data_IF_854082924861
#
_entry.id   IF_854082924861
#
_cell.length_a   1.000
_cell.length_b   1.000
_cell.length_c   1.000
_cell.angle_alpha   90.00
_cell.angle_beta   90.00
_cell.angle_gamma   90.00
#
_symmetry.space_group_name_H-M   'P 1'
#
loop_
_entity.id
_entity.type
_entity.pdbx_description
1 polymer ?
#
# COMPACT_ATOMS: atom_id res chain seq x y z
N UNK A 1 0.02 -9.50 11.10
CA UNK A 1 -0.44 -8.62 9.75
C UNK A 1 -1.22 -7.42 10.01
N UNK A 2 -1.71 -6.37 8.75
CA UNK A 2 -2.09 -5.34 9.07
C UNK A 2 -3.53 -5.57 9.87
N UNK A 3 -2.70 -4.42 11.41
CA UNK A 3 -3.85 -4.74 12.70
C UNK A 3 -5.35 -4.03 12.89
N UNK A 4 -5.82 -3.32 11.91
CA UNK A 4 -6.65 -2.16 11.48
C UNK A 4 -7.36 -2.68 10.03
N UNK A 5 -6.76 -2.90 9.18
CA UNK A 5 -7.61 -3.45 7.91
C UNK A 5 -7.18 -1.92 6.51
N UNK A 6 -6.62 -0.87 7.47
CA UNK A 6 -6.43 0.17 6.14
C UNK A 6 -5.69 -0.57 4.78
N UNK A 7 -4.64 -0.58 5.26
CA UNK A 7 -3.38 -1.63 4.53
C UNK A 7 -4.38 -2.52 3.57
N UNK A 8 -5.34 -3.91 3.99
CA UNK A 8 -6.00 -4.83 3.34
C UNK A 8 -6.86 -3.96 2.02
N UNK A 9 -7.77 -2.81 3.15
CA UNK A 9 -8.89 -2.32 2.46
C UNK A 9 -8.24 -1.41 0.79
N UNK A 10 -6.92 -0.66 0.97
CA UNK A 10 -6.57 -0.38 -0.12
C UNK A 10 -5.90 -0.88 -0.87
N UNK A 11 -5.75 -2.00 -0.73
CA UNK A 11 -4.98 -3.45 -1.55
C UNK A 11 -5.95 -3.45 -2.15
N UNK A 12 -7.11 -3.98 -1.40
CA UNK A 12 -8.33 -4.71 -2.26
C UNK A 12 -9.15 -3.80 -3.16
N UNK A 13 -9.17 -2.17 -3.42
CA UNK A 13 -9.59 -1.15 -4.36
C UNK A 13 -8.71 -1.85 -5.23
N UNK A 14 -7.21 -2.00 -5.14
CA UNK A 14 -6.27 -2.08 -6.51
C UNK A 14 -6.63 -3.61 -7.04
N UNK A 15 -6.35 -4.48 -6.57
CA UNK A 15 -6.14 -5.54 -6.48
C UNK A 15 -7.10 -6.70 -6.53
N UNK A 16 -8.12 -6.56 -5.78
CA UNK A 16 -9.34 -7.54 -4.88
C UNK A 16 -9.96 -8.03 -5.78
N UNK A 17 -9.76 -9.41 -5.51
CA UNK A 17 -10.24 -10.78 -6.75
C UNK A 17 -11.63 -11.73 -5.96
N UNK A 18 -12.54 -11.15 -5.47
CA UNK A 18 -13.40 -11.59 -5.08
C UNK A 18 -14.43 -12.71 -5.76
N UNK A 19 -14.06 -12.58 -7.21
CA UNK A 19 -14.43 -14.11 -8.13
C UNK A 19 -14.70 -15.34 -7.51
N UNK A 20 -12.81 -15.55 -6.81
CA UNK A 20 -12.13 -16.47 -6.59
C UNK A 20 -12.08 -16.94 -5.11
N UNK A 21 -12.87 -15.92 -4.46
CA UNK A 21 -12.66 -16.23 -2.99
C UNK A 21 -13.15 -17.54 -2.42
N UNK A 22 -12.61 -18.72 -1.71
CA UNK A 22 -13.07 -19.99 -0.78
C UNK A 22 -12.98 -19.55 0.29
N UNK A 23 -13.17 -18.51 0.80
CA UNK A 23 -13.74 -18.29 2.31
C UNK A 23 -15.03 -18.33 2.77
N UNK A 24 -15.60 -19.37 3.76
CA UNK A 24 -16.70 -19.05 4.28
C UNK A 24 -17.02 -17.86 5.56
N UNK A 25 -18.33 -17.46 5.75
CA UNK A 25 -18.99 -17.17 4.73
C UNK A 25 -18.60 -15.91 3.62
N UNK A 26 -19.22 -16.40 2.51
CA UNK A 26 -18.79 -15.46 0.69
C UNK A 26 -19.24 -14.17 1.72
N UNK A 27 -18.38 -13.09 0.71
CA UNK A 27 -18.64 -11.67 1.49
C UNK A 27 -20.31 -11.13 0.69
N UNK A 28 -21.07 -10.63 1.24
CA UNK A 28 -22.48 -10.47 0.66
C UNK A 28 -22.93 -9.93 -0.45
N UNK A 29 -21.66 -9.07 -1.07
CA UNK A 29 -21.05 -8.73 -2.75
C UNK A 29 -19.87 -9.03 -3.08
N UNK A 30 -19.77 -9.81 -3.94
CA UNK A 30 -18.56 -9.94 -4.55
C UNK A 30 -17.73 -8.64 -5.11
N UNK A 31 -16.94 -8.21 -4.84
CA UNK A 31 -15.91 -7.23 -5.16
C UNK A 31 -14.77 -7.55 -6.41
N UNK A 32 -14.34 -6.92 -6.91
CA UNK A 32 -13.28 -6.75 -8.18
C UNK A 32 -12.22 -5.58 -7.99
N UNK A 33 -10.99 -5.16 -7.68
CA UNK A 33 -10.23 -3.85 -7.72
C UNK A 33 -10.05 -3.69 -9.12
N UNK A 34 -9.67 -2.36 -9.36
CA UNK A 34 -9.15 -2.15 -10.59
C UNK A 34 -7.95 -2.62 -11.47
N UNK A 35 -7.27 -3.27 -11.03
CA UNK A 35 -6.43 -4.55 -11.71
C UNK A 35 -6.26 -5.73 -11.07
N UNK A 36 -7.19 -6.16 -10.87
CA UNK A 36 -7.45 -7.82 -10.33
C UNK A 36 -5.74 -8.91 -10.48
N UNK A 37 -5.76 -9.03 -11.58
CA UNK A 37 -4.48 -9.65 -12.15
C UNK A 37 -2.86 -8.60 -11.83
N UNK A 38 -2.77 -7.70 -10.80
CA UNK A 38 -1.84 -7.21 -10.37
C UNK A 38 -1.09 -7.85 -10.01
N UNK A 39 0.17 -8.18 -9.49
CA UNK A 39 0.73 -8.51 -8.36
C UNK A 39 0.81 -7.67 -7.63
N UNK A 40 0.56 -7.84 -6.30
CA UNK A 40 0.73 -6.69 -5.04
C UNK A 40 1.87 -7.12 -4.45
N UNK A 41 2.76 -5.94 -3.83
CA UNK A 41 3.72 -6.02 -3.28
C UNK A 41 2.86 -5.32 -1.51
N UNK A 42 3.15 -6.07 -0.47
CA UNK A 42 2.65 -5.11 0.88
C UNK A 42 4.19 -4.78 1.66
N UNK A 43 4.18 -3.44 1.32
CA UNK A 43 5.41 -2.61 2.01
C UNK A 43 4.57 -1.94 3.71
N UNK A 44 5.15 -2.36 4.54
CA UNK A 44 3.97 -1.62 5.82
C UNK A 44 4.74 -0.66 6.48
N UNK A 45 4.91 0.17 6.53
CA UNK A 45 5.46 1.53 7.07
C UNK A 45 4.63 1.40 8.55
N UNK A 46 3.72 1.49 8.78
CA UNK A 46 2.95 1.82 10.42
C UNK A 46 3.29 0.59 11.34
N UNK A 47 3.18 0.88 12.27
CA UNK A 47 3.29 -0.33 13.32
C UNK A 47 1.51 -0.10 13.93
N UNK A 48 1.17 -1.55 14.90
CA UNK A 48 -0.06 -1.62 14.97
C UNK A 48 -0.76 -0.21 16.04
N UNK A 49 0.23 0.32 17.05
CA UNK A 49 -0.08 1.57 17.38
C UNK A 49 0.19 3.01 16.48
N UNK A 50 0.14 2.39 15.10
CA UNK A 50 0.40 3.71 14.06
C UNK A 50 1.69 4.34 14.27
N UNK A 51 1.80 5.85 14.08
CA UNK A 51 3.14 6.10 13.68
C UNK A 51 4.37 5.44 12.93
N UNK A 52 5.01 6.56 12.18
CA UNK A 52 6.13 6.52 10.90
C UNK A 52 6.90 6.74 11.21
N UNK A 53 8.07 7.31 10.65
CA UNK A 53 8.97 8.20 10.04
C UNK A 53 9.17 8.00 8.53
N UNK A 54 10.18 9.04 7.96
CA UNK A 54 10.69 9.29 6.93
C UNK A 54 11.39 8.23 6.30
N UNK A 55 12.52 7.91 7.19
CA UNK A 55 13.58 6.66 7.21
C UNK A 55 12.81 5.21 6.77
N UNK A 56 11.74 5.08 7.67
CA UNK A 56 10.88 3.89 7.39
C UNK A 56 10.22 3.65 6.13
N UNK A 57 9.40 4.84 5.56
CA UNK A 57 9.03 4.91 4.35
C UNK A 57 9.74 5.36 3.32
N UNK A 58 11.18 5.93 3.57
CA UNK A 58 11.99 6.01 2.17
C UNK A 58 12.68 4.27 2.08
N UNK A 59 12.86 3.63 2.90
CA UNK A 59 13.35 2.07 3.18
C UNK A 59 12.31 1.19 2.45
N UNK A 60 10.97 1.47 2.48
CA UNK A 60 9.82 1.19 2.14
C UNK A 60 9.88 1.81 0.32
N UNK A 61 10.45 2.30 0.41
CA UNK A 61 10.12 2.43 -1.30
C UNK A 61 11.56 2.52 -2.00
N UNK A 62 12.29 2.10 -1.63
CA UNK A 62 13.76 1.49 -2.16
C UNK A 62 13.85 -0.01 -2.15
N UNK A 63 12.90 -1.01 -1.26
CA UNK A 63 12.58 -1.88 -1.34
C UNK A 63 11.62 -2.22 -2.71
N UNK A 64 10.23 -1.55 -2.74
CA UNK A 64 9.70 -1.58 -3.68
C UNK A 64 10.26 -1.13 -5.00
N UNK A 65 11.13 -0.68 -5.41
CA UNK A 65 11.77 -0.21 -6.22
C UNK A 65 12.52 -0.97 -6.72
N UNK A 66 13.23 -2.16 -5.71
CA UNK A 66 14.72 -2.51 -5.89
C UNK A 66 13.60 -4.10 -6.47
N UNK A 67 12.33 -4.76 -5.93
CA UNK A 67 11.37 -5.38 -6.23
C UNK A 67 11.05 -5.52 -7.60
N UNK A 68 11.09 -4.17 -8.35
CA UNK A 68 11.16 -3.69 -9.53
C UNK A 68 9.08 -3.26 -9.52
N UNK A 69 8.69 -3.11 -8.98
CA UNK A 69 7.04 -2.42 -8.75
C UNK A 69 6.88 -1.62 -9.66
N UNK A 70 5.93 -1.89 -10.56
CA UNK A 70 5.78 -0.66 -11.64
C UNK A 70 4.73 0.70 -11.38
N UNK A 71 4.30 0.65 -9.99
CA UNK A 71 3.85 1.93 -9.21
C UNK A 71 3.34 1.55 -7.43
N UNK A 72 3.89 2.42 -6.78
CA UNK A 72 3.75 2.56 -5.62
C UNK A 72 2.29 3.41 -5.18
N UNK A 73 1.50 2.97 -4.30
CA UNK A 73 0.42 3.25 -3.81
C UNK A 73 0.48 3.80 -2.13
N UNK A 74 1.04 5.21 -2.18
CA UNK A 74 0.94 5.82 -0.43
C UNK A 74 -0.10 6.45 -0.15
N UNK A 75 -0.97 5.90 0.19
CA UNK A 75 -2.37 6.42 0.72
C UNK A 75 -2.59 6.77 1.90
N UNK A 76 -1.12 7.48 2.78
CA UNK A 76 -1.16 8.28 3.29
C UNK A 76 -0.81 9.70 3.49
N UNK A 77 -0.98 10.75 4.51
CA UNK A 77 -0.15 11.75 4.20
C UNK A 77 0.10 12.71 5.26
N UNK A 78 0.50 14.05 5.82
CA UNK A 78 0.63 15.12 6.68
C UNK A 78 -0.33 16.17 6.37
N UNK A 79 -0.58 17.20 7.17
CA UNK A 79 -1.22 18.34 6.59
C UNK A 79 -0.50 19.29 6.01
N UNK A 80 1.38 19.18 6.43
CA UNK A 80 2.16 20.25 5.96
C UNK A 80 3.33 19.63 5.40
N UNK A 81 3.37 19.69 3.90
CA UNK A 81 4.29 19.09 3.35
C UNK A 81 4.64 20.19 2.67
N UNK A 82 6.51 19.86 1.81
CA UNK A 82 6.84 20.63 1.04
C UNK A 82 7.92 19.53 0.13
N UNK A 83 8.13 20.46 -0.99
CA UNK A 83 8.56 19.45 -1.89
C UNK A 83 10.06 18.73 -1.47
N UNK A 84 10.85 19.74 -1.31
CA UNK A 84 12.43 19.35 -0.69
C UNK A 84 12.24 18.31 0.79
N UNK A 85 11.18 17.52 1.36
CA UNK A 85 11.13 16.94 1.89
C UNK A 85 11.74 15.38 1.64
N UNK A 86 12.22 14.62 2.52
CA UNK A 86 12.98 13.44 2.09
C UNK A 86 12.45 12.60 1.18
N UNK A 87 11.05 12.07 1.52
CA UNK A 87 9.95 11.40 0.72
C UNK A 87 9.84 11.80 -0.56
N UNK A 88 9.19 13.55 -1.02
CA UNK A 88 9.44 13.63 -2.37
C UNK A 88 10.39 13.88 -3.06
N UNK A 89 11.66 13.94 -2.30
CA UNK A 89 12.97 13.69 -3.48
C UNK A 89 13.28 12.77 -3.36
N UNK A 90 13.14 11.57 -3.07
CA UNK A 90 13.50 10.35 -3.36
C UNK A 90 12.46 9.73 -4.17
N UNK A 91 10.70 10.09 -4.24
CA UNK A 91 9.91 10.21 -5.47
C UNK A 91 10.45 10.78 -6.48
N UNK A 92 11.33 11.03 -6.80
CA UNK A 92 11.70 11.91 -8.00
C UNK A 92 12.51 11.03 -8.61
N UNK A 93 13.59 10.19 -8.10
CA UNK A 93 14.81 9.79 -8.35
C UNK A 93 14.81 8.23 -8.46
N UNK A 94 13.39 8.03 -7.95
CA UNK A 94 12.97 6.36 -8.09
C UNK A 94 12.15 6.16 -9.26
#
# INVERSE_FOLDING_TARGET
MDCQGHGTHVAGIVGGNALNIAVEPLPPQPFIGVAPDATIGAYRIFGCNGGTNSAVIMAAMELAFNDGMDVINMSFGSGSSFQTNPIAVLGEIL
#
